data_IF_177209176335
#
_entry.id   IF_177209176335
#
_cell.length_a   1.000
_cell.length_b   1.000
_cell.length_c   1.000
_cell.angle_alpha   90.00
_cell.angle_beta   90.00
_cell.angle_gamma   90.00
#
_symmetry.space_group_name_H-M   'P 1'
#
loop_
_entity.id
_entity.type
_entity.pdbx_description
1 polymer ?
#
# COMPACT_ATOMS: atom_id res chain seq x y z
N UNK A 1 -27.35 9.78 14.93
CA UNK A 1 -26.27 8.63 15.08
C UNK A 1 -25.24 9.78 15.87
N UNK A 2 -24.40 9.22 16.84
CA UNK A 2 -23.24 9.70 17.37
C UNK A 2 -22.35 9.78 16.26
N UNK A 3 -21.42 10.73 16.31
CA UNK A 3 -20.13 11.07 15.03
C UNK A 3 -19.57 10.36 15.18
N UNK A 4 -19.08 9.84 16.48
CA UNK A 4 -18.09 9.10 17.12
C UNK A 4 -18.40 7.22 16.65
N UNK A 5 -19.41 6.81 16.48
CA UNK A 5 -20.30 5.84 16.30
C UNK A 5 -19.65 5.41 14.95
N UNK A 6 -20.04 6.47 13.86
CA UNK A 6 -20.06 6.30 12.27
C UNK A 6 -18.45 6.57 11.94
N UNK A 7 -17.72 7.23 12.61
CA UNK A 7 -16.15 6.89 12.63
C UNK A 7 -15.77 5.46 12.82
N UNK A 8 -16.41 4.89 13.90
CA UNK A 8 -15.65 3.29 14.48
C UNK A 8 -16.12 2.37 13.77
N UNK A 9 -17.69 2.31 13.12
CA UNK A 9 -18.40 1.70 12.01
C UNK A 9 -17.74 1.84 10.63
N UNK A 10 -16.79 3.09 10.21
CA UNK A 10 -16.06 3.37 8.79
C UNK A 10 -14.83 2.42 9.06
N UNK A 11 -14.54 2.65 9.95
CA UNK A 11 -12.56 2.41 10.59
C UNK A 11 -12.79 0.78 10.38
N UNK A 12 -13.51 -0.17 10.84
CA UNK A 12 -14.09 -1.54 11.63
C UNK A 12 -14.52 -1.85 9.83
N UNK A 13 -15.43 -0.87 9.20
CA UNK A 13 -15.73 -1.51 7.36
C UNK A 13 -14.22 -1.41 7.18
N UNK A 14 -13.22 -0.37 6.94
CA UNK A 14 -12.35 -0.74 5.96
C UNK A 14 -11.46 -1.69 6.28
N UNK A 15 -11.58 -1.72 7.87
CA UNK A 15 -10.26 -3.42 8.28
C UNK A 15 -11.02 -3.93 7.96
N UNK A 16 -11.95 -4.63 7.94
CA UNK A 16 -12.48 -5.82 7.34
C UNK A 16 -12.29 -5.81 6.10
N UNK A 17 -12.40 -4.72 4.79
CA UNK A 17 -11.93 -5.05 3.85
C UNK A 17 -10.74 -5.41 3.56
N UNK A 18 -9.77 -4.52 3.96
CA UNK A 18 -8.30 -4.88 4.17
C UNK A 18 -8.01 -6.38 4.36
N UNK A 19 -8.71 -6.94 5.79
CA UNK A 19 -8.83 -8.17 5.67
C UNK A 19 -9.04 -8.98 5.08
N UNK A 20 -9.97 -9.43 4.39
CA UNK A 20 -10.75 -9.91 3.47
C UNK A 20 -9.87 -10.02 2.26
N UNK A 21 -8.98 -8.77 1.80
CA UNK A 21 -8.62 -8.70 0.65
C UNK A 21 -7.12 -8.92 1.22
N UNK A 22 -6.25 -9.48 1.91
CA UNK A 22 -5.08 -9.66 2.99
C UNK A 22 -4.98 -11.54 2.77
N UNK A 23 -6.15 -11.58 3.13
CA UNK A 23 -6.75 -13.01 3.67
C UNK A 23 -6.90 -14.07 2.97
N UNK A 24 -7.88 -13.43 1.48
CA UNK A 24 -7.82 -14.20 0.52
C UNK A 24 -7.02 -14.12 -1.00
N UNK A 25 -6.57 -13.03 -0.56
CA UNK A 25 -5.37 -12.92 -1.92
C UNK A 25 -4.14 -13.61 -1.92
N UNK A 26 -3.68 -13.61 -0.23
CA UNK A 26 -2.58 -14.23 -0.17
C UNK A 26 -2.21 -15.50 0.11
N UNK A 27 -3.11 -16.04 -0.26
CA UNK A 27 -3.81 -18.04 0.03
C UNK A 27 -3.02 -19.28 -1.09
N UNK A 28 -2.36 -18.40 -2.46
CA UNK A 28 -2.10 -19.16 -3.49
C UNK A 28 -0.72 -18.65 -3.84
N UNK A 29 0.11 -17.94 -3.18
CA UNK A 29 1.35 -17.54 -3.66
C UNK A 29 2.52 -18.21 -3.23
N UNK A 30 3.10 -19.06 -4.19
CA UNK A 30 4.55 -19.37 -4.15
C UNK A 30 5.50 -18.68 -3.68
N UNK A 31 6.16 -19.01 -1.99
CA UNK A 31 7.13 -17.65 -2.05
C UNK A 31 7.32 -16.33 -2.81
N UNK A 32 6.33 -15.43 -2.89
CA UNK A 32 6.35 -14.19 -3.45
C UNK A 32 7.41 -13.17 -2.27
N UNK A 33 8.71 -14.00 -2.67
CA UNK A 33 9.76 -12.85 -1.35
C UNK A 33 9.65 -11.54 -1.88
N UNK A 34 9.42 -10.68 -1.04
CA UNK A 34 9.64 -9.10 -0.61
C UNK A 34 10.53 -8.55 -1.29
N UNK A 35 10.73 -7.89 -2.38
CA UNK A 35 12.02 -7.68 -3.22
C UNK A 35 12.78 -6.42 -2.57
N UNK A 36 14.05 -6.26 -2.05
CA UNK A 36 14.17 -4.55 -2.09
C UNK A 36 13.79 -3.78 -2.36
N UNK A 37 13.39 -3.72 -3.79
CA UNK A 37 12.58 -3.01 -4.52
C UNK A 37 10.88 -2.75 -4.17
N UNK A 38 10.34 -3.82 -3.37
CA UNK A 38 8.66 -3.61 -3.08
C UNK A 38 9.00 -2.75 -1.87
N UNK A 39 10.25 -3.04 -1.02
CA UNK A 39 10.68 -2.79 0.72
C UNK A 39 10.27 -1.31 0.24
N UNK A 40 11.66 -0.58 -0.85
CA UNK A 40 12.03 1.05 -0.66
C UNK A 40 10.63 1.60 -1.56
N UNK A 41 9.68 0.73 -2.49
CA UNK A 41 8.59 1.60 -2.64
C UNK A 41 7.58 1.57 -1.57
N UNK A 42 7.41 0.64 -0.81
CA UNK A 42 6.09 1.30 0.30
C UNK A 42 6.89 1.99 1.29
N UNK A 43 8.44 2.00 1.38
CA UNK A 43 8.78 3.44 2.26
C UNK A 43 8.64 4.56 2.06
N UNK A 44 8.34 4.85 0.67
CA UNK A 44 8.32 6.18 -0.37
C UNK A 44 6.82 6.31 -0.62
N UNK A 45 5.94 5.11 -0.28
CA UNK A 45 4.17 5.61 -0.32
C UNK A 45 3.98 5.61 1.41
N UNK A 46 4.60 5.35 2.13
CA UNK A 46 4.50 5.45 3.39
C UNK A 46 4.89 6.70 3.88
N UNK A 47 5.77 7.35 3.20
CA UNK A 47 6.85 8.64 3.60
C UNK A 47 5.92 9.81 3.16
N UNK A 48 4.95 9.51 1.91
CA UNK A 48 4.19 10.32 0.66
C UNK A 48 2.99 10.60 1.95
N UNK A 49 2.20 9.51 2.78
CA UNK A 49 1.40 9.41 3.61
C UNK A 49 1.52 10.39 4.27
N UNK A 50 2.56 10.04 5.69
CA UNK A 50 2.87 10.68 6.19
C UNK A 50 3.16 12.44 6.12
N UNK A 51 4.17 12.42 4.95
CA UNK A 51 4.16 13.96 4.97
C UNK A 51 3.01 14.67 4.43
N UNK A 52 1.91 14.08 4.49
CA UNK A 52 0.76 14.40 3.33
C UNK A 52 -0.02 15.99 3.66
N UNK A 53 0.84 16.85 4.90
CA UNK A 53 0.38 18.19 5.17
C UNK A 53 1.31 18.77 4.04
N UNK A 54 2.28 18.39 3.78
CA UNK A 54 3.36 19.09 3.09
C UNK A 54 3.11 18.47 1.55
N UNK A 55 2.13 18.52 1.04
CA UNK A 55 1.37 17.91 -0.11
C UNK A 55 2.22 17.93 -1.51
N UNK A 56 3.01 18.90 -1.29
CA UNK A 56 3.99 18.70 -2.65
C UNK A 56 5.22 17.84 -2.60
N UNK A 57 5.82 17.63 -1.54
CA UNK A 57 6.84 16.58 -0.81
C UNK A 57 6.17 14.76 -1.01
N UNK A 58 4.68 15.26 -0.42
CA UNK A 58 3.90 14.25 0.30
C UNK A 58 3.45 13.09 -1.62
N UNK A 59 3.19 13.87 -2.26
CA UNK A 59 2.46 13.57 -3.35
C UNK A 59 3.63 13.62 -4.17
N UNK A 60 4.54 13.42 -4.49
CA UNK A 60 6.18 13.54 -5.01
C UNK A 60 6.61 12.02 -4.61
N UNK A 61 6.88 11.88 -2.90
CA UNK A 61 7.10 10.61 -2.64
C UNK A 61 6.41 9.46 -2.65
N UNK A 62 4.97 9.87 -2.91
CA UNK A 62 4.10 8.90 -2.98
C UNK A 62 4.09 8.30 -4.87
N UNK A 63 4.57 9.22 -5.59
CA UNK A 63 4.70 9.18 -6.87
C UNK A 63 5.89 8.43 -7.03
N UNK A 64 7.37 8.88 -6.43
CA UNK A 64 8.11 7.95 -6.82
C UNK A 64 7.78 6.40 -6.07
N UNK A 65 7.65 6.25 -5.08
CA UNK A 65 7.05 4.68 -4.59
C UNK A 65 5.88 4.03 -5.10
N UNK A 66 5.09 4.80 -6.18
CA UNK A 66 4.21 4.18 -7.11
C UNK A 66 5.39 4.01 -8.06
N UNK A 67 6.18 4.89 -8.79
CA UNK A 67 7.26 4.37 -10.20
C UNK A 67 8.06 3.23 -9.64
N UNK A 68 8.54 3.11 -8.41
CA UNK A 68 9.48 2.09 -7.86
C UNK A 68 8.71 0.45 -8.07
N UNK A 69 7.62 0.71 -7.65
CA UNK A 69 7.04 -0.42 -7.43
C UNK A 69 6.60 -1.20 -8.99
N UNK A 70 6.18 -0.25 -10.25
CA UNK A 70 5.59 -0.40 -11.18
C UNK A 70 7.20 -1.01 -11.79
N UNK A 71 8.24 -0.49 -11.83
CA UNK A 71 9.28 -1.06 -11.81
C UNK A 71 9.99 -2.52 -11.43
N UNK A 72 9.76 -2.65 -10.56
CA UNK A 72 9.70 -3.85 -9.69
C UNK A 72 8.42 -5.23 -10.33
N UNK A 73 7.24 -4.93 -10.33
CA UNK A 73 6.50 -5.31 -11.01
C UNK A 73 6.78 -6.03 -12.31
N UNK A 74 7.31 -5.34 -13.30
CA UNK A 74 7.81 -5.12 -14.86
C UNK A 74 8.69 -6.31 -14.47
N UNK A 75 9.73 -5.62 -13.78
CA UNK A 75 11.06 -6.65 -13.41
C UNK A 75 10.57 -8.38 -13.76
N UNK A 76 9.62 -8.34 -12.34
CA UNK A 76 9.51 -9.65 -12.28
C UNK A 76 8.53 -10.30 -13.08
N UNK A 77 7.86 -9.13 -14.10
CA UNK A 77 7.09 -9.51 -15.52
C UNK A 77 8.32 -10.34 -16.04
N UNK A 78 9.32 -10.11 -16.62
CA UNK A 78 10.59 -10.47 -17.09
C UNK A 78 11.10 -11.28 -16.74
N UNK A 79 11.18 -11.75 -15.70
CA UNK A 79 12.36 -12.82 -15.07
C UNK A 79 11.50 -13.94 -15.24
N UNK A 80 9.92 -14.11 -15.66
CA UNK A 80 9.28 -15.30 -15.46
C UNK A 80 8.56 -15.68 -16.49
#
# INVERSE_FOLDING_TARGET
MNSSLAFILLSLGVLLVVAIFVFFLGRNRTENRLTPLAGLAFGFILAGILFGEARLIGYSLMGVGVIVALVDILNRSKSK
#
